data_IF_645930394888
#
_entry.id   IF_645930394888
#
_cell.length_a   1.000
_cell.length_b   1.000
_cell.length_c   1.000
_cell.angle_alpha   90.00
_cell.angle_beta   90.00
_cell.angle_gamma   90.00
#
_symmetry.space_group_name_H-M   'P 1'
#
loop_
_entity.id
_entity.type
_entity.pdbx_description
1 polymer ?
#
# COMPACT_ATOMS: atom_id res chain seq x y z
N UNK A 1 7.06 -8.42 -13.61
CA UNK A 1 6.86 -7.49 -12.69
C UNK A 1 8.07 -7.80 -12.01
N UNK A 2 8.26 -6.63 -11.70
CA UNK A 2 9.31 -5.91 -11.02
C UNK A 2 9.30 -5.64 -9.56
N UNK A 3 8.34 -5.98 -8.85
CA UNK A 3 8.43 -6.05 -7.17
C UNK A 3 8.10 -7.20 -6.74
N UNK A 4 8.16 -8.16 -7.37
CA UNK A 4 7.92 -9.62 -6.38
C UNK A 4 9.15 -9.77 -5.87
N UNK A 5 9.41 -10.54 -4.37
CA UNK A 5 10.50 -10.83 -3.97
C UNK A 5 11.20 -11.89 -5.02
N UNK A 6 12.69 -11.60 -4.51
CA UNK A 6 13.30 -12.62 -5.27
C UNK A 6 13.59 -13.95 -5.51
N UNK A 7 12.27 -14.70 -4.55
CA UNK A 7 12.03 -15.87 -4.85
C UNK A 7 11.33 -16.61 -5.37
N UNK A 8 11.82 -16.84 -6.30
CA UNK A 8 10.59 -16.87 -7.60
C UNK A 8 9.25 -18.16 -6.79
N UNK A 9 10.33 -19.44 -6.01
CA UNK A 9 9.12 -20.33 -5.85
C UNK A 9 8.14 -20.12 -4.67
N UNK A 10 8.07 -19.03 -4.22
CA UNK A 10 6.43 -17.99 -3.23
C UNK A 10 6.40 -17.21 -4.06
N UNK A 11 6.21 -17.29 -5.75
CA UNK A 11 5.41 -16.36 -6.16
C UNK A 11 4.18 -16.92 -6.99
N UNK A 12 3.37 -16.23 -6.87
CA UNK A 12 1.79 -17.07 -7.26
C UNK A 12 1.95 -17.18 -8.66
N UNK A 13 1.67 -17.96 -9.26
CA UNK A 13 1.46 -18.58 -11.06
C UNK A 13 0.84 -17.37 -11.37
N UNK A 14 0.07 -16.51 -10.63
CA UNK A 14 -0.73 -15.41 -11.31
C UNK A 14 -1.32 -14.62 -10.54
N UNK A 15 -1.63 -13.32 -10.83
CA UNK A 15 -2.47 -12.20 -10.29
C UNK A 15 -3.78 -12.20 -9.68
N UNK A 16 -4.28 -12.71 -8.64
CA UNK A 16 -5.72 -13.57 -8.03
C UNK A 16 -6.19 -12.05 -7.71
N UNK A 17 -7.64 -12.00 -8.14
CA UNK A 17 -8.39 -10.00 -7.25
C UNK A 17 -8.54 -10.05 -6.61
N UNK A 18 -9.13 -11.69 -6.08
CA UNK A 18 -9.52 -11.90 -4.63
C UNK A 18 -8.03 -12.05 -3.44
N UNK A 19 -7.09 -12.20 -3.93
CA UNK A 19 -5.39 -11.83 -2.99
C UNK A 19 -4.93 -10.74 -2.39
N UNK A 20 -5.46 -9.60 -3.74
CA UNK A 20 -4.80 -8.56 -3.72
C UNK A 20 -6.36 -7.30 -3.00
N UNK A 21 -5.63 -7.13 -1.82
CA UNK A 21 -6.26 -6.11 -0.82
C UNK A 21 -5.87 -4.86 -0.81
N UNK A 22 -6.36 -3.43 -0.84
CA UNK A 22 -5.61 -2.07 -0.81
C UNK A 22 -5.69 -2.26 0.49
N UNK A 23 -4.04 -1.89 1.11
CA UNK A 23 -3.23 -1.66 1.86
C UNK A 23 -3.81 -0.44 2.58
N UNK A 24 -3.39 0.94 1.51
CA UNK A 24 -3.69 2.14 2.39
C UNK A 24 -3.75 3.10 0.98
N UNK A 25 -4.35 4.12 0.87
CA UNK A 25 -4.23 4.94 -0.30
C UNK A 25 -3.36 6.48 0.13
N UNK A 26 -2.67 6.94 -0.21
CA UNK A 26 -2.11 8.17 -0.31
C UNK A 26 -2.43 9.53 -0.97
N UNK A 27 -2.61 10.00 -0.67
CA UNK A 27 -2.80 11.67 -1.81
C UNK A 27 -2.15 12.40 -1.25
N UNK A 28 -1.34 13.11 -2.54
CA UNK A 28 -0.43 14.18 -2.41
C UNK A 28 -1.28 15.29 -2.66
N UNK A 29 -0.85 16.69 -2.54
CA UNK A 29 -0.87 17.56 -3.18
C UNK A 29 -0.82 18.18 -4.72
N UNK A 30 0.67 17.29 -4.66
CA UNK A 30 1.59 17.71 -5.99
C UNK A 30 2.14 16.17 -6.60
N UNK A 31 1.75 16.49 -7.49
CA UNK A 31 2.51 15.24 -8.70
C UNK A 31 3.70 14.87 -8.40
N UNK A 32 4.78 15.46 -8.78
CA UNK A 32 5.93 15.57 -8.29
C UNK A 32 6.41 14.45 -7.08
N UNK A 33 5.58 15.56 -6.19
CA UNK A 33 5.74 14.75 -4.77
C UNK A 33 5.61 13.14 -4.74
N UNK A 34 4.74 12.98 -5.35
CA UNK A 34 3.38 11.82 -5.13
C UNK A 34 4.65 10.60 -6.12
N UNK A 35 5.24 11.26 -7.35
CA UNK A 35 6.21 10.67 -8.12
C UNK A 35 7.60 10.20 -7.27
N UNK A 36 7.98 10.87 -6.68
CA UNK A 36 9.81 10.65 -5.53
C UNK A 36 9.07 10.13 -4.94
N UNK A 37 7.94 10.08 -3.66
CA UNK A 37 7.36 9.47 -2.98
C UNK A 37 8.04 7.75 -3.58
N UNK A 38 6.66 7.60 -4.70
CA UNK A 38 6.74 6.25 -4.95
C UNK A 38 7.90 5.54 -5.67
N UNK A 39 8.83 6.50 -6.54
CA UNK A 39 10.52 5.94 -6.39
C UNK A 39 11.30 5.65 -5.37
N UNK A 40 11.34 6.22 -3.76
CA UNK A 40 11.65 5.66 -3.01
C UNK A 40 11.20 4.68 -2.62
N UNK A 41 10.15 4.33 -2.55
CA UNK A 41 9.18 2.81 -2.19
C UNK A 41 9.76 1.61 -2.89
N UNK A 42 10.12 1.82 -4.20
CA UNK A 42 10.39 1.11 -4.89
C UNK A 42 12.17 0.77 -5.16
N UNK A 43 12.53 1.82 -4.43
CA UNK A 43 14.33 2.18 -4.30
C UNK A 43 14.28 0.92 -2.82
N UNK A 44 13.49 1.45 -1.72
CA UNK A 44 13.18 0.35 -0.20
C UNK A 44 13.00 -0.95 -0.48
N UNK A 45 11.87 -1.19 -1.74
CA UNK A 45 11.94 -2.46 -2.00
C UNK A 45 12.62 -3.01 -2.73
N UNK A 46 13.60 -2.73 -3.49
CA UNK A 46 14.86 -3.19 -4.27
C UNK A 46 16.16 -3.84 -3.32
N UNK A 47 15.95 -2.73 -2.38
CA UNK A 47 17.26 -2.46 -1.35
C UNK A 47 17.12 -3.44 -0.21
N UNK A 48 15.31 -3.81 0.10
CA UNK A 48 15.36 -4.78 1.37
C UNK A 48 15.27 -6.33 1.06
N UNK A 49 15.20 -6.85 -0.59
CA UNK A 49 15.64 -7.33 -1.32
C UNK A 49 16.95 -7.89 -1.69
N UNK A 50 17.85 -7.15 -1.40
CA UNK A 50 19.73 -7.72 -1.34
C UNK A 50 19.98 -7.55 -0.04
N UNK A 51 19.13 -6.89 1.27
CA UNK A 51 19.45 -7.05 2.85
C UNK A 51 20.05 -8.61 2.82
N UNK A 52 21.24 -9.15 3.40
CA UNK A 52 21.21 -10.12 3.97
C UNK A 52 20.38 -10.37 5.27
N UNK A 53 19.55 -11.60 5.54
CA UNK A 53 18.87 -12.24 6.69
C UNK A 53 19.60 -11.85 7.96
N UNK A 54 18.61 -10.95 8.76
CA UNK A 54 19.20 -10.32 10.19
C UNK A 54 19.44 -11.46 11.17
N UNK A 55 20.35 -10.92 12.07
CA UNK A 55 21.23 -12.01 12.80
C UNK A 55 20.06 -12.66 13.64
N UNK A 56 18.87 -11.85 14.29
CA UNK A 56 18.12 -12.49 15.21
C UNK A 56 17.37 -13.95 14.07
N UNK A 57 17.11 -13.94 12.53
CA UNK A 57 16.06 -14.80 11.96
C UNK A 57 16.89 -16.03 11.67
N UNK A 58 19.00 -16.11 12.07
CA UNK A 58 19.27 -16.92 11.32
C UNK A 58 19.12 -18.56 12.42
N UNK A 59 18.41 -18.35 13.52
CA UNK A 59 18.40 -19.37 14.30
C UNK A 59 17.03 -20.11 13.88
N UNK A 60 16.39 -19.46 13.17
CA UNK A 60 15.02 -20.07 12.57
C UNK A 60 15.57 -20.68 11.35
N UNK A 61 14.42 -21.80 10.78
CA UNK A 61 14.37 -22.60 9.76
C UNK A 61 13.93 -21.52 8.51
N UNK A 62 14.89 -22.59 7.03
CA UNK A 62 14.66 -21.62 6.03
C UNK A 62 13.47 -21.48 5.72
N UNK A 63 12.17 -22.52 5.80
CA UNK A 63 10.67 -21.99 5.76
C UNK A 63 10.60 -20.47 6.08
N UNK A 64 10.78 -21.10 7.47
CA UNK A 64 9.97 -20.12 8.68
C UNK A 64 10.86 -18.79 8.43
N UNK A 65 12.15 -18.31 7.68
CA UNK A 65 12.10 -17.40 7.43
C UNK A 65 11.96 -16.64 6.23
N UNK A 66 11.80 -17.87 5.48
CA UNK A 66 11.26 -17.11 3.94
C UNK A 66 9.49 -16.68 3.78
N UNK A 67 8.84 -17.24 4.74
CA UNK A 67 7.31 -16.73 5.12
C UNK A 67 7.61 -15.39 5.47
N UNK A 68 8.46 -15.26 6.44
CA UNK A 68 8.78 -13.82 7.32
C UNK A 68 9.35 -12.66 5.90
N UNK A 69 10.54 -13.40 5.10
CA UNK A 69 10.69 -12.61 3.73
C UNK A 69 9.53 -11.55 3.22
N UNK A 70 8.62 -12.53 2.62
CA UNK A 70 7.47 -11.69 2.14
C UNK A 70 6.44 -11.44 3.14
N UNK A 71 6.54 -11.62 4.25
CA UNK A 71 5.23 -10.53 4.63
C UNK A 71 6.06 -9.53 4.90
N UNK A 72 5.80 -8.34 4.36
CA UNK A 72 6.19 -7.03 4.35
C UNK A 72 5.46 -5.64 4.50
N UNK A 73 4.36 -6.53 4.99
CA UNK A 73 3.26 -4.97 5.19
C UNK A 73 3.70 -3.87 6.47
N UNK A 74 4.42 -4.47 7.24
CA UNK A 74 5.09 -3.73 8.41
C UNK A 74 6.46 -2.75 7.95
N UNK A 75 7.02 -3.66 7.09
CA UNK A 75 8.50 -2.71 6.40
C UNK A 75 7.74 -1.94 5.62
N UNK A 76 6.48 -2.40 4.68
CA UNK A 76 6.27 -1.44 3.79
C UNK A 76 5.71 0.28 4.06
N UNK A 77 5.17 -0.31 5.67
CA UNK A 77 4.34 0.88 6.13
C UNK A 77 5.27 1.95 6.74
N UNK A 78 6.17 0.98 7.34
CA UNK A 78 7.71 2.14 7.86
C UNK A 78 8.39 2.80 6.47
N UNK A 79 8.79 2.22 5.29
CA UNK A 79 9.17 2.83 4.19
C UNK A 79 8.47 4.11 3.96
N UNK A 80 7.14 4.07 3.65
CA UNK A 80 6.04 5.21 3.57
C UNK A 80 5.83 6.30 4.30
N UNK A 81 6.26 6.12 5.77
CA UNK A 81 6.89 6.96 6.94
C UNK A 81 7.92 7.88 6.50
N UNK A 82 8.83 6.76 6.02
CA UNK A 82 10.37 7.31 6.04
C UNK A 82 10.46 8.39 4.81
N UNK A 83 9.88 7.89 3.64
CA UNK A 83 9.65 8.70 2.43
C UNK A 83 8.92 9.91 2.54
N UNK A 84 7.76 9.37 3.57
CA UNK A 84 7.02 10.81 3.87
C UNK A 84 7.94 12.25 4.47
N UNK A 85 8.92 11.36 5.27
CA UNK A 85 9.70 12.32 6.19
C UNK A 85 10.44 13.34 5.26
N UNK A 86 10.79 12.98 3.95
CA UNK A 86 12.03 13.71 3.72
C UNK A 86 11.09 15.02 2.58
N UNK A 87 9.82 15.18 2.88
CA UNK A 87 8.72 16.34 2.26
C UNK A 87 8.11 16.65 3.15
N UNK A 88 8.86 17.21 4.11
CA UNK A 88 7.90 17.99 5.32
C UNK A 88 7.14 19.15 5.05
N UNK A 89 7.63 19.41 3.99
CA UNK A 89 6.71 21.08 3.89
C UNK A 89 5.46 20.69 2.51
N UNK A 90 5.57 19.26 2.49
CA UNK A 90 4.22 19.10 1.83
C UNK A 90 3.40 18.26 2.25
N UNK A 91 2.20 18.62 2.30
CA UNK A 91 0.85 17.64 3.06
C UNK A 91 0.94 16.39 2.24
N UNK A 92 0.31 15.36 2.84
CA UNK A 92 -0.31 14.20 2.30
C UNK A 92 -1.25 13.54 3.25
N UNK A 93 -2.50 12.85 2.59
CA UNK A 93 -2.98 12.18 3.03
C UNK A 93 -3.44 10.95 3.02
N UNK A 94 -3.44 10.30 4.02
CA UNK A 94 -3.41 8.63 3.74
C UNK A 94 -4.31 7.82 4.32
N UNK A 95 -5.37 7.56 3.52
CA UNK A 95 -5.81 6.57 3.92
C UNK A 95 -5.71 5.25 4.03
N UNK A 96 -6.49 5.01 5.58
CA UNK A 96 -6.09 3.21 5.89
C UNK A 96 -6.71 2.23 5.29
N UNK A 97 -7.00 1.01 5.11
CA UNK A 97 -8.24 -0.14 4.69
C UNK A 97 -8.30 -0.33 6.38
N UNK A 98 -7.01 -0.63 7.20
CA UNK A 98 -6.98 -0.91 8.81
C UNK A 98 -6.16 -0.11 9.54
N UNK A 99 -6.98 0.68 9.67
CA UNK A 99 -6.05 1.80 10.84
C UNK A 99 -4.90 1.31 11.77
N UNK A 100 -5.21 0.26 12.44
CA UNK A 100 -4.20 -0.46 13.53
C UNK A 100 -2.79 -0.69 12.57
N UNK A 101 -2.67 -1.09 11.42
CA UNK A 101 -1.25 -0.73 10.48
C UNK A 101 -0.17 0.28 10.51
N UNK A 102 -1.12 1.47 10.83
CA UNK A 102 -0.49 2.95 11.11
C UNK A 102 0.37 2.91 11.68
N UNK A 103 0.50 1.95 12.87
CA UNK A 103 1.29 1.63 14.18
C UNK A 103 2.61 1.30 14.14
N UNK A 104 2.93 0.24 12.67
CA UNK A 104 4.19 -0.27 12.43
C UNK A 104 5.07 0.58 12.10
N UNK A 105 4.59 2.13 11.41
CA UNK A 105 5.64 3.21 11.42
C UNK A 105 5.83 3.71 12.91
N UNK A 106 7.21 3.89 13.60
CA UNK A 106 7.37 4.25 14.96
C UNK A 106 7.14 5.63 15.07
N UNK A 107 7.32 6.08 13.53
CA UNK A 107 6.93 7.67 14.01
C UNK A 107 6.60 8.49 12.21
N UNK A 108 5.69 9.15 12.60
CA UNK A 108 4.75 9.84 11.20
C UNK A 108 4.94 11.44 11.16
N UNK A 109 5.59 11.63 10.01
CA UNK A 109 5.74 12.87 10.03
C UNK A 109 4.56 14.18 10.05
N UNK A 110 4.63 15.25 10.80
CA UNK A 110 3.82 16.36 10.99
C UNK A 110 2.41 16.83 10.29
N UNK A 111 3.18 16.55 8.88
CA UNK A 111 2.33 16.97 7.24
C UNK A 111 1.54 16.28 7.13
N UNK A 112 1.52 14.84 7.52
CA UNK A 112 0.91 14.16 7.32
C UNK A 112 -0.61 13.40 7.94
N UNK A 113 -1.55 13.60 7.56
CA UNK A 113 -2.92 12.92 7.96
C UNK A 113 -3.59 11.80 7.77
N UNK A 114 -4.03 11.26 8.74
CA UNK A 114 -4.47 9.69 8.55
C UNK A 114 -6.19 9.97 8.72
N UNK A 115 -6.66 8.80 7.85
CA UNK A 115 -8.01 8.60 7.63
C UNK A 115 -8.37 7.69 7.59
N UNK A 116 -9.51 6.99 8.00
CA UNK A 116 -10.04 5.57 7.99
C UNK A 116 -11.43 5.89 6.92
N UNK A 117 -11.58 4.47 6.03
CA UNK A 117 -12.68 3.85 5.72
C UNK A 117 -11.77 4.49 4.37
N UNK A 118 -11.05 3.24 3.19
CA UNK A 118 -10.45 3.39 2.06
C UNK A 118 -11.83 2.59 1.42
N UNK A 119 -12.63 3.68 1.09
CA UNK A 119 -13.78 3.11 -0.28
C UNK A 119 -13.04 2.08 -1.02
N UNK A 120 -13.59 1.35 -0.49
CA UNK A 120 -12.95 -0.39 -1.43
C UNK A 120 -14.42 -0.92 -1.92
N UNK A 121 -14.78 -0.08 -2.98
CA UNK A 121 -15.51 -1.02 -4.18
C UNK A 121 -15.04 -2.61 -4.32
N UNK A 122 -15.51 -3.86 -2.96
CA UNK A 122 -15.16 -5.22 -3.60
C UNK A 122 -15.21 -5.10 -5.13
N UNK A 123 -14.28 -5.33 -5.69
CA UNK A 123 -14.87 -5.66 -7.40
C UNK A 123 -14.06 -4.08 -7.80
N UNK A 124 -12.70 -4.45 -8.29
CA UNK A 124 -12.23 -3.61 -9.31
C UNK A 124 -12.90 -3.81 -10.42
N UNK A 125 -13.82 -2.89 -10.90
CA UNK A 125 -13.80 -2.06 -12.32
C UNK A 125 -13.59 -1.26 -12.62
N UNK A 126 -12.38 -0.74 -13.32
CA UNK A 126 -11.95 0.29 -13.94
C UNK A 126 -12.51 0.79 -14.83
N UNK A 127 -14.15 1.09 -14.86
CA UNK A 127 -15.17 1.89 -15.34
C UNK A 127 -14.04 3.04 -15.95
N UNK A 128 -13.75 3.09 -17.19
CA UNK A 128 -12.99 4.03 -18.09
C UNK A 128 -14.01 4.96 -18.42
N UNK A 129 -14.61 6.19 -17.84
CA UNK A 129 -16.02 6.72 -18.36
C UNK A 129 -15.28 7.60 -19.76
N UNK A 130 -15.78 7.06 -20.47
CA UNK A 130 -15.49 7.44 -21.79
C UNK A 130 -15.81 8.85 -22.06
N UNK A 131 -16.47 9.81 -21.25
CA UNK A 131 -16.83 10.79 -21.31
C UNK A 131 -16.10 12.00 -19.91
N UNK A 132 -15.06 12.57 -20.64
CA UNK A 132 -14.23 13.30 -19.57
C UNK A 132 -15.00 14.67 -19.21
N UNK A 133 -15.99 14.40 -18.48
CA UNK A 133 -16.39 15.65 -17.69
C UNK A 133 -17.26 15.63 -16.30
N UNK A 134 -16.68 15.72 -15.51
CA UNK A 134 -17.13 16.01 -14.37
C UNK A 134 -18.69 16.35 -14.03
N UNK A 135 -19.37 16.01 -13.73
CA UNK A 135 -20.83 16.44 -13.30
C UNK A 135 -20.82 16.35 -12.11
N UNK A 136 -21.02 17.59 -10.65
CA UNK A 136 -20.98 17.38 -9.95
C UNK A 136 -22.58 16.97 -9.20
N UNK A 137 -22.72 16.42 -8.76
CA UNK A 137 -24.03 15.90 -7.66
C UNK A 137 -24.39 14.73 -7.58
N UNK A 138 -23.64 13.61 -8.17
CA UNK A 138 -24.47 12.38 -8.08
C UNK A 138 -24.54 11.31 -6.95
N UNK A 139 -25.88 11.67 -6.12
CA UNK A 139 -26.27 10.81 -5.03
C UNK A 139 -26.46 9.44 -5.57
N UNK A 140 -25.56 9.07 -4.27
CA UNK A 140 -25.76 7.76 -4.10
C UNK A 140 -27.06 6.80 -3.90
N UNK A 141 -27.55 5.98 -4.86
CA UNK A 141 -28.87 5.39 -4.72
C UNK A 141 -28.66 3.84 -4.40
N UNK A 142 -28.78 3.36 -2.86
CA UNK A 142 -28.68 2.70 -1.88
C UNK A 142 -29.75 1.77 -2.82
N UNK A 143 -29.50 0.33 -3.54
CA UNK A 143 -29.88 -0.77 -3.58
C UNK A 143 -30.39 -1.71 -2.57
N UNK A 144 -30.81 -1.62 -1.57
CA UNK A 144 -31.15 -2.73 -0.77
C UNK A 144 -32.31 -3.59 -1.48
N UNK A 145 -31.77 -4.67 -1.59
CA UNK A 145 -32.27 -6.02 -1.94
C UNK A 145 -33.50 -6.54 -0.68
N UNK A 146 -35.07 -5.74 -0.73
CA UNK A 146 -35.78 -6.44 0.06
C UNK A 146 -35.77 -7.66 -0.68
N UNK A 147 -35.85 -8.82 0.28
CA UNK A 147 -36.16 -10.35 0.02
C UNK A 147 -37.07 -10.66 1.14
N UNK A 148 -38.40 -10.87 0.56
CA UNK A 148 -39.61 -11.02 1.10
C UNK A 148 -39.71 -13.16 0.70
#
# INVERSE_FOLDING_TARGET
MKQLPPNRRLHPTALRKDHWVPLAKAQFSDSATMRQVYTRLLEYRTWRSKQPVPIELRHMTVKARRRLEIDQVATTVADLSASCASFANKGATIAWLNEEEKVYAKKWPANITHTSGLDVVRGWSIVQDRTGLFAPGSTVVNTEEVKS
#
